data_IF_193221622170
#
_entry.id   IF_193221622170
#
_cell.length_a   1.000
_cell.length_b   1.000
_cell.length_c   1.000
_cell.angle_alpha   90.00
_cell.angle_beta   90.00
_cell.angle_gamma   90.00
#
_symmetry.space_group_name_H-M   'P 1'
#
loop_
_entity.id
_entity.type
_entity.pdbx_description
1 polymer ?
#
# COMPACT_ATOMS: atom_id res chain seq x y z
N UNK A 1 -13.44 4.59 -16.40
CA UNK A 1 -11.75 4.26 -17.03
C UNK A 1 -11.32 3.53 -16.18
N UNK A 2 -11.03 2.07 -16.01
CA UNK A 2 -10.81 1.35 -15.30
C UNK A 2 -9.32 1.39 -14.51
N UNK A 3 -8.77 0.75 -13.43
CA UNK A 3 -7.33 0.86 -12.72
C UNK A 3 -6.48 0.55 -13.56
N UNK A 4 -6.06 1.90 -14.10
CA UNK A 4 -4.60 1.32 -15.29
C UNK A 4 -3.08 0.65 -14.19
N UNK A 5 -3.71 1.08 -12.84
CA UNK A 5 -2.29 0.27 -12.40
C UNK A 5 -2.60 -1.09 -12.27
N UNK A 6 -4.08 -1.46 -12.20
CA UNK A 6 -3.96 -3.21 -11.86
C UNK A 6 -3.70 -3.79 -13.46
N UNK A 7 -4.04 -3.16 -14.29
CA UNK A 7 -2.88 -3.84 -15.31
C UNK A 7 -1.14 -3.92 -15.52
N UNK A 8 -0.71 -3.00 -14.76
CA UNK A 8 0.41 -3.54 -14.35
C UNK A 8 0.84 -4.12 -13.01
N UNK A 9 0.29 -4.63 -12.49
CA UNK A 9 0.42 -5.34 -10.94
C UNK A 9 -0.21 -6.35 -11.67
N UNK A 10 -1.10 -6.70 -12.61
CA UNK A 10 -1.41 -7.99 -12.64
C UNK A 10 0.10 -9.07 -12.99
N UNK A 11 1.04 -9.09 -13.33
CA UNK A 11 2.03 -9.79 -13.85
C UNK A 11 3.85 -9.68 -13.51
N UNK A 12 3.80 -8.37 -12.80
CA UNK A 12 5.59 -8.29 -12.16
C UNK A 12 5.69 -7.59 -10.73
N UNK A 13 6.17 -8.35 -9.91
CA UNK A 13 7.42 -8.17 -8.81
C UNK A 13 7.76 -7.12 -8.30
N UNK A 14 8.18 -7.24 -6.91
CA UNK A 14 8.78 -6.43 -5.95
C UNK A 14 10.05 -5.32 -6.56
N UNK A 15 10.18 -5.56 -7.69
CA UNK A 15 10.73 -4.60 -8.49
C UNK A 15 10.39 -3.07 -8.80
N UNK A 16 8.65 -3.54 -9.73
CA UNK A 16 8.01 -2.33 -9.64
C UNK A 16 7.79 -1.44 -8.19
N UNK A 17 7.47 -2.40 -7.27
CA UNK A 17 7.27 -1.70 -5.93
C UNK A 17 8.76 -0.66 -5.37
N UNK A 18 9.75 -1.73 -5.80
CA UNK A 18 10.99 -0.65 -5.47
C UNK A 18 11.22 0.98 -6.67
N UNK A 19 10.88 0.22 -7.92
CA UNK A 19 10.89 1.63 -8.57
C UNK A 19 9.81 2.95 -8.44
N UNK A 20 8.40 2.32 -7.70
CA UNK A 20 7.71 3.41 -7.33
C UNK A 20 8.05 4.18 -6.23
N UNK A 21 8.81 3.43 -4.86
CA UNK A 21 9.32 4.00 -4.05
C UNK A 21 10.36 5.26 -4.60
N UNK A 22 11.17 4.83 -4.98
CA UNK A 22 12.98 4.95 -6.06
C UNK A 22 12.22 6.36 -6.69
N UNK A 23 11.51 6.75 -7.51
CA UNK A 23 10.56 7.79 -7.75
C UNK A 23 9.98 8.34 -6.68
N UNK A 24 9.32 8.30 -5.71
CA UNK A 24 9.14 9.00 -5.11
C UNK A 24 10.22 9.59 -3.90
N UNK A 25 10.95 8.90 -3.48
CA UNK A 25 12.67 9.38 -3.36
C UNK A 25 13.19 10.83 -4.01
N UNK A 26 13.19 10.35 -5.23
CA UNK A 26 13.27 11.17 -6.18
C UNK A 26 12.64 12.49 -6.56
N UNK A 27 11.65 12.55 -6.37
CA UNK A 27 10.26 13.24 -6.44
C UNK A 27 10.45 14.19 -5.18
N UNK A 28 10.78 13.88 -4.07
CA UNK A 28 10.49 14.57 -2.89
C UNK A 28 10.98 15.97 -2.61
N UNK A 29 10.06 16.86 -2.03
CA UNK A 29 8.77 16.66 -1.45
C UNK A 29 7.76 16.44 -2.13
N UNK A 30 6.93 15.14 -2.07
CA UNK A 30 5.93 14.66 -2.30
C UNK A 30 4.75 13.65 -1.64
N UNK A 31 3.29 13.79 -1.86
CA UNK A 31 2.90 12.63 -1.20
C UNK A 31 2.70 11.67 -2.46
N UNK A 32 2.31 10.45 -1.89
CA UNK A 32 2.33 9.51 -2.52
C UNK A 32 0.87 8.47 -1.95
N UNK A 33 0.35 8.14 -2.78
CA UNK A 33 -1.50 7.78 -2.46
C UNK A 33 -1.51 6.67 -2.88
N UNK A 34 -1.76 5.57 -2.14
CA UNK A 34 -2.44 4.77 -2.87
C UNK A 34 -3.88 4.49 -2.50
N UNK A 35 -4.64 4.75 -3.65
CA UNK A 35 -6.12 4.36 -3.60
C UNK A 35 -6.06 2.78 -3.86
N UNK A 36 -7.66 2.16 -3.33
CA UNK A 36 -8.07 0.67 -3.16
C UNK A 36 -6.67 0.22 -2.53
N UNK A 37 -6.41 0.37 -1.61
CA UNK A 37 -4.89 -0.04 -0.69
C UNK A 37 -5.47 -1.83 -0.53
N UNK A 38 -6.84 -2.42 -0.16
CA UNK A 38 -7.31 -3.26 -0.27
C UNK A 38 -6.97 -4.32 -1.20
N UNK A 39 -6.57 -4.50 -2.37
CA UNK A 39 -6.51 -4.86 -3.28
C UNK A 39 -4.59 -5.73 -3.05
N UNK A 40 -4.28 -4.55 -2.68
CA UNK A 40 -2.51 -5.28 -2.54
C UNK A 40 -1.89 -5.46 -1.29
N UNK A 41 -2.65 -4.84 -0.08
CA UNK A 41 -3.01 -5.00 1.39
C UNK A 41 -3.52 -6.08 1.86
N UNK A 42 -3.97 -7.26 1.31
CA UNK A 42 -4.90 -8.33 1.92
C UNK A 42 -4.39 -8.88 3.09
N UNK A 43 -4.64 -9.37 3.80
CA UNK A 43 -4.58 -10.22 4.83
C UNK A 43 -3.51 -11.73 4.41
N UNK A 44 -2.45 -11.70 4.78
CA UNK A 44 -1.97 -13.40 4.32
C UNK A 44 -2.65 -14.43 5.21
N UNK A 45 -2.60 -15.35 4.44
CA UNK A 45 -2.60 -16.69 5.02
C UNK A 45 -4.18 -17.31 4.26
N UNK A 46 -5.18 -16.29 3.30
CA UNK A 46 -6.37 -16.89 2.64
C UNK A 46 -6.69 -17.87 1.43
N UNK A 47 -5.13 -17.99 0.94
CA UNK A 47 -5.60 -19.14 -0.38
C UNK A 47 -4.96 -20.25 0.08
N UNK A 48 -5.52 -21.83 0.47
CA UNK A 48 -4.89 -22.57 0.48
C UNK A 48 -5.40 -23.61 -0.68
N UNK A 49 -4.33 -23.45 -1.42
CA UNK A 49 -4.31 -24.30 -2.95
C UNK A 49 -3.89 -23.32 -4.43
N UNK A 50 -2.38 -23.19 -4.99
CA UNK A 50 -2.55 -22.48 -6.16
C UNK A 50 -2.56 -21.61 -6.55
N UNK A 51 -1.23 -20.42 -5.84
CA UNK A 51 -1.04 -19.45 -6.44
C UNK A 51 -0.41 -18.38 -4.85
N UNK A 52 -0.49 -18.82 -3.92
CA UNK A 52 -0.52 -17.94 -2.71
C UNK A 52 0.84 -17.03 -2.15
N UNK A 53 1.59 -17.11 -2.99
CA UNK A 53 3.08 -16.25 -2.81
C UNK A 53 3.53 -14.63 -3.05
N UNK A 54 2.76 -14.94 -4.71
CA UNK A 54 3.28 -13.36 -4.63
C UNK A 54 2.29 -12.11 -4.22
N UNK A 55 1.32 -12.26 -3.91
CA UNK A 55 0.97 -10.79 -3.50
C UNK A 55 1.57 -10.97 -1.64
N UNK A 56 1.85 -11.86 -0.87
CA UNK A 56 2.61 -12.12 0.12
C UNK A 56 4.27 -11.39 -0.23
N UNK A 57 4.94 -11.37 -1.09
CA UNK A 57 5.70 -10.95 -1.38
C UNK A 57 5.92 -9.19 -1.57
N UNK A 58 4.93 -9.42 -2.28
CA UNK A 58 4.80 -7.83 -2.99
C UNK A 58 4.24 -6.87 -1.92
N UNK A 59 3.48 -7.40 -0.66
CA UNK A 59 3.46 -6.56 0.63
C UNK A 59 3.95 -6.73 1.37
N UNK A 60 5.34 -7.53 1.70
CA UNK A 60 6.54 -7.73 1.86
C UNK A 60 7.52 -6.63 1.87
N UNK A 61 7.64 -6.44 0.19
CA UNK A 61 8.60 -5.46 -0.21
C UNK A 61 7.89 -4.04 0.05
N UNK A 62 6.35 -3.60 -0.13
CA UNK A 62 5.98 -2.50 0.25
C UNK A 62 5.98 -2.10 1.83
N UNK A 63 6.44 -3.40 2.64
CA UNK A 63 6.28 -2.89 4.05
C UNK A 63 7.51 -2.48 4.43
N UNK A 64 9.19 -3.21 3.54
CA UNK A 64 10.53 -2.87 3.84
C UNK A 64 10.84 -1.54 2.69
N UNK A 65 9.94 -1.07 2.18
CA UNK A 65 10.20 0.30 1.54
C UNK A 65 9.71 1.79 2.63
N UNK A 66 8.49 1.29 3.22
CA UNK A 66 7.98 2.06 4.39
C UNK A 66 8.60 2.19 5.23
N UNK A 67 9.36 1.16 5.45
CA UNK A 67 10.59 1.29 7.05
C UNK A 67 11.84 2.13 6.73
N UNK A 68 12.23 1.85 5.13
CA UNK A 68 13.17 2.49 4.79
C UNK A 68 13.13 4.49 4.46
N UNK A 69 11.77 4.76 4.18
CA UNK A 69 11.26 6.10 4.14
C UNK A 69 11.59 6.68 5.13
N UNK A 70 11.24 6.53 6.62
CA UNK A 70 11.45 6.90 7.52
C UNK A 70 12.57 7.68 8.33
N UNK A 71 13.61 7.78 7.44
CA UNK A 71 15.04 8.00 7.26
C UNK A 71 15.16 9.73 6.93
N UNK A 72 14.51 9.51 5.86
CA UNK A 72 14.63 10.39 5.09
C UNK A 72 12.51 11.47 5.01
N UNK A 73 12.43 12.14 6.27
CA UNK A 73 10.79 12.95 5.78
C UNK A 73 10.30 13.71 4.91
N UNK A 74 10.85 13.34 3.82
CA UNK A 74 10.43 14.16 2.99
C UNK A 74 9.25 13.72 1.67
N UNK A 75 8.81 12.39 2.03
CA UNK A 75 7.66 11.67 1.08
C UNK A 75 6.28 11.27 2.04
N UNK A 76 5.59 11.78 2.13
CA UNK A 76 4.00 11.48 2.86
C UNK A 76 3.07 10.81 2.13
N UNK A 77 2.64 9.37 2.84
CA UNK A 77 2.61 8.45 1.96
C UNK A 77 0.96 8.60 2.84
N UNK A 78 0.05 8.25 1.84
CA UNK A 78 -1.60 7.98 2.32
C UNK A 78 -2.10 6.67 1.81
N UNK A 79 -3.13 5.72 2.44
CA UNK A 79 -3.59 4.76 1.89
C UNK A 79 -4.98 5.38 1.95
N UNK A 80 -5.91 5.05 0.49
CA UNK A 80 -7.23 4.66 1.17
C UNK A 80 -7.96 3.66 0.75
N UNK A 81 -9.29 2.78 1.56
CA UNK A 81 -9.51 2.08 1.64
C UNK A 81 -10.76 1.55 2.03
N UNK A 82 -11.99 0.88 1.38
CA UNK A 82 -13.08 0.71 1.74
C UNK A 82 -13.51 -0.25 2.35
N UNK A 83 -12.38 -0.94 2.96
CA UNK A 83 -12.47 -2.45 3.42
C UNK A 83 -11.15 -2.66 4.80
N UNK A 84 -10.99 -1.40 5.65
CA UNK A 84 -10.08 -1.54 6.65
C UNK A 84 -9.61 -2.73 7.54
N UNK A 85 -11.03 -3.78 7.42
CA UNK A 85 -11.40 -5.06 8.01
C UNK A 85 -10.14 -5.90 7.18
N UNK A 86 -9.55 -5.86 6.47
CA UNK A 86 -8.83 -6.45 4.91
C UNK A 86 -7.61 -6.53 4.95
N UNK A 87 -7.20 -5.02 5.74
CA UNK A 87 -5.54 -4.49 5.83
C UNK A 87 -5.05 -5.02 6.61
N UNK A 88 -3.91 -6.05 6.44
CA UNK A 88 -2.65 -6.63 6.51
C UNK A 88 -2.44 -5.70 7.96
N UNK A 89 -2.32 -5.57 9.24
CA UNK A 89 -2.10 -5.41 10.57
C UNK A 89 -0.74 -4.88 10.81
N UNK A 90 0.02 -5.40 9.87
CA UNK A 90 1.95 -5.08 9.93
C UNK A 90 1.90 -3.47 8.99
N UNK A 91 0.76 -3.29 8.01
CA UNK A 91 0.71 -1.77 7.82
C UNK A 91 0.35 -0.32 8.49
N UNK A 92 -0.51 -0.97 9.33
CA UNK A 92 -0.95 -0.19 10.32
C UNK A 92 -0.33 0.53 11.88
N UNK A 93 0.91 -0.73 11.79
CA UNK A 93 2.44 -0.80 12.98
C UNK A 93 2.65 1.42 13.10
N UNK A 94 3.09 1.60 14.13
CA UNK A 94 4.04 2.71 14.22
C UNK A 94 5.17 2.84 13.60
N UNK A 95 5.28 4.19 12.80
CA UNK A 95 6.52 4.36 11.48
C UNK A 95 5.83 3.59 10.34
N UNK A 96 4.26 3.39 9.90
CA UNK A 96 3.65 2.95 8.41
C UNK A 96 2.75 3.81 8.17
N UNK A 97 1.81 3.27 8.32
CA UNK A 97 0.33 4.10 8.24
C UNK A 97 -0.26 3.90 9.62
N UNK A 98 0.17 4.83 10.44
CA UNK A 98 0.10 4.76 11.72
C UNK A 98 -0.89 5.93 12.41
N UNK A 99 -1.17 6.63 11.04
CA UNK A 99 -2.27 7.59 11.30
C UNK A 99 -3.83 7.54 10.94
N UNK A 100 -4.98 6.54 11.46
CA UNK A 100 -6.59 6.34 11.06
C UNK A 100 -7.11 6.86 10.98
N UNK A 101 -7.58 7.77 9.70
CA UNK A 101 -8.55 8.40 9.85
C UNK A 101 -9.86 7.82 8.96
N UNK A 102 -11.05 8.02 9.78
CA UNK A 102 -11.77 7.58 9.46
C UNK A 102 -13.53 8.72 8.70
N UNK A 103 -13.64 8.11 7.55
CA UNK A 103 -14.19 9.03 6.78
C UNK A 103 -16.05 8.26 6.91
N UNK A 104 -16.91 8.96 7.97
CA UNK A 104 -18.25 8.59 8.11
C UNK A 104 -19.04 8.85 6.63
N UNK A 105 -20.09 8.97 6.58
CA UNK A 105 -21.12 9.17 5.74
C UNK A 105 -21.54 10.51 5.96
N UNK A 106 -22.01 11.56 4.92
CA UNK A 106 -21.72 13.02 5.34
C UNK A 106 -23.16 13.12 5.62
N UNK A 107 -22.95 14.19 7.28
CA UNK A 107 -24.24 14.35 7.94
C UNK A 107 -25.50 14.71 6.63
N UNK A 108 -26.68 15.07 7.17
CA UNK A 108 -27.74 15.72 6.58
C UNK A 108 -27.23 17.21 6.56
N UNK A 109 -28.09 18.31 5.22
CA UNK A 109 -27.65 19.27 5.06
C UNK A 109 -27.98 20.02 5.86
#
# INVERSE_FOLDING_TARGET
>A
KGPELLTMWFGESEANVRDVFDKARAAAPCVMFFDELDSIAKARGNSSGDGGGAGDRVLNQILTEMDGMNAKKNVFIIGATNRPDQIDSALLRPGRLDQLIYIPLPDEP
#
